data_IF_149977630125
#
_entry.id   IF_149977630125
#
_cell.length_a   1.000
_cell.length_b   1.000
_cell.length_c   1.000
_cell.angle_alpha   90.00
_cell.angle_beta   90.00
_cell.angle_gamma   90.00
#
_symmetry.space_group_name_H-M   'P 1'
#
loop_
_entity.id
_entity.type
_entity.pdbx_description
1 polymer ?
#
# COMPACT_ATOMS: atom_id res chain seq x y z
N UNK A 1 1.80 11.08 15.33
CA UNK A 1 0.70 11.86 15.59
C UNK A 1 1.21 13.25 15.27
N UNK A 2 0.17 14.02 14.94
CA UNK A 2 -1.47 13.85 15.33
C UNK A 2 -2.17 12.70 14.19
N UNK A 3 -1.19 12.94 12.87
CA UNK A 3 -1.90 11.56 11.86
C UNK A 3 -1.65 10.39 11.84
N UNK A 4 -2.67 10.01 10.90
CA UNK A 4 -2.60 8.45 11.07
C UNK A 4 -2.70 7.63 12.24
N UNK A 5 -3.84 7.83 13.33
CA UNK A 5 -4.41 7.55 14.66
C UNK A 5 -4.27 6.00 13.94
N UNK A 6 -4.33 4.92 14.64
CA UNK A 6 -5.12 3.69 14.64
C UNK A 6 -4.52 2.46 14.30
N UNK A 7 -4.55 1.36 13.47
CA UNK A 7 -3.91 0.08 13.72
C UNK A 7 -2.97 0.06 13.06
N UNK A 8 -3.20 0.71 11.48
CA UNK A 8 -1.54 0.25 10.61
C UNK A 8 -1.24 1.72 9.96
N UNK A 9 -0.45 2.74 11.14
CA UNK A 9 -0.04 3.33 10.35
C UNK A 9 0.68 3.96 9.85
N UNK A 10 2.14 2.59 9.70
CA UNK A 10 2.97 2.68 8.33
C UNK A 10 2.57 2.49 7.42
N UNK A 11 1.44 1.15 7.29
CA UNK A 11 1.28 1.01 6.34
C UNK A 11 0.27 2.45 5.43
N UNK A 12 -0.75 2.89 5.73
CA UNK A 12 -1.29 4.19 5.35
C UNK A 12 -0.39 5.19 5.07
N UNK A 13 0.37 5.61 5.87
CA UNK A 13 1.33 6.76 5.35
C UNK A 13 1.49 6.15 3.83
N UNK A 14 2.57 4.81 3.43
CA UNK A 14 2.85 4.56 2.45
C UNK A 14 1.72 4.19 1.23
N UNK A 15 0.97 3.54 1.49
CA UNK A 15 -0.26 3.62 0.59
C UNK A 15 -0.71 5.27 0.17
N UNK A 16 -1.10 6.34 1.17
CA UNK A 16 -1.23 7.75 1.18
C UNK A 16 -0.13 8.44 0.18
N UNK A 17 1.08 7.59 -0.23
CA UNK A 17 2.17 7.96 -0.85
C UNK A 17 2.89 9.26 -0.50
N UNK A 18 3.04 9.29 0.70
CA UNK A 18 4.00 10.51 2.24
C UNK A 18 5.56 10.26 1.60
N UNK A 19 5.41 11.53 1.89
CA UNK A 19 7.16 11.34 1.75
C UNK A 19 8.13 11.71 3.33
N UNK A 20 7.36 11.55 3.60
CA UNK A 20 7.75 11.48 5.41
C UNK A 20 6.98 10.82 6.70
N UNK A 21 7.43 10.06 7.09
CA UNK A 21 6.77 9.37 8.31
C UNK A 21 7.47 9.41 9.68
N UNK A 22 7.11 8.95 10.79
CA UNK A 22 7.78 8.39 11.80
C UNK A 22 7.57 7.69 13.13
N UNK A 23 8.28 8.31 14.09
CA UNK A 23 7.88 7.26 15.40
C UNK A 23 7.69 8.63 16.60
N UNK A 24 6.12 8.26 17.58
CA UNK A 24 6.13 9.45 18.37
C UNK A 24 5.80 8.81 19.73
N UNK A 25 6.35 9.19 20.81
CA UNK A 25 6.29 8.32 22.02
C UNK A 25 5.06 9.99 22.93
N UNK A 26 4.31 9.11 23.20
CA UNK A 26 3.16 10.27 23.90
C UNK A 26 2.74 9.25 24.75
N UNK A 27 2.03 10.04 25.77
CA UNK A 27 1.51 9.72 26.96
C UNK A 27 0.03 8.73 26.98
N UNK A 28 -0.22 8.07 27.50
CA UNK A 28 -1.42 6.50 27.13
C UNK A 28 -2.71 7.42 27.97
N UNK A 29 -3.70 7.93 27.12
CA UNK A 29 -5.00 8.29 27.33
C UNK A 29 -6.16 7.77 27.30
N UNK A 30 -7.53 7.82 27.94
CA UNK A 30 -8.60 6.83 27.63
C UNK A 30 -8.88 6.58 25.93
N UNK A 31 -8.56 7.88 25.30
CA UNK A 31 -9.17 7.36 23.62
C UNK A 31 -7.85 6.91 22.89
N UNK A 32 -7.98 6.26 21.82
CA UNK A 32 -7.02 5.67 21.14
C UNK A 32 -6.15 6.90 20.68
N UNK A 33 -4.60 6.76 20.64
CA UNK A 33 -3.55 7.16 19.96
C UNK A 33 -3.75 9.03 20.48
N UNK A 34 -4.81 9.16 21.53
CA UNK A 34 -4.84 10.63 21.75
C UNK A 34 -4.13 11.46 22.96
N UNK A 35 -3.04 10.74 23.57
CA UNK A 35 -2.43 11.36 24.46
C UNK A 35 -1.00 12.27 24.41
N UNK A 36 -0.69 13.06 24.99
CA UNK A 36 0.33 14.51 24.95
C UNK A 36 1.50 14.03 24.63
N UNK A 37 1.88 14.00 23.58
CA UNK A 37 2.96 14.01 22.61
C UNK A 37 4.81 14.49 23.79
N UNK A 38 5.99 13.13 23.73
CA UNK A 38 6.65 13.76 24.31
C UNK A 38 7.81 13.94 23.65
N UNK A 39 8.19 12.98 22.61
CA UNK A 39 9.24 12.96 21.94
C UNK A 39 8.61 13.08 19.91
N UNK A 40 9.03 13.26 19.32
CA UNK A 40 9.06 12.74 17.46
C UNK A 40 10.33 12.80 17.00
N UNK A 41 10.69 11.76 16.18
CA UNK A 41 11.73 11.63 15.39
C UNK A 41 10.90 11.48 13.94
N UNK A 42 11.09 12.47 12.41
CA UNK A 42 11.17 11.76 11.72
C UNK A 42 11.73 10.73 10.77
N UNK A 43 11.46 10.68 9.86
CA UNK A 43 12.14 9.05 9.07
C UNK A 43 11.01 9.29 7.62
N UNK A 44 12.01 9.58 6.21
CA UNK A 44 12.03 9.69 5.10
C UNK A 44 11.53 8.80 4.52
N UNK A 45 10.44 8.71 3.52
CA UNK A 45 10.11 7.88 2.42
C UNK A 45 10.60 7.61 1.30
N UNK A 46 11.13 6.57 0.92
CA UNK A 46 11.87 6.76 -0.89
C UNK A 46 10.35 6.29 -1.35
N UNK A 47 10.40 6.66 -2.25
CA UNK A 47 9.96 5.87 -3.92
C UNK A 47 9.57 4.54 -3.77
N UNK A 48 10.48 3.53 -3.24
CA UNK A 48 10.11 2.52 -3.90
C UNK A 48 10.00 1.64 -2.29
N UNK A 49 10.20 2.29 -1.41
CA UNK A 49 10.25 1.89 -0.15
C UNK A 49 9.06 1.87 -0.24
N UNK A 50 8.81 0.17 0.59
CA UNK A 50 7.39 -1.44 1.25
C UNK A 50 6.67 -0.68 2.32
N UNK A 51 6.29 -0.92 2.90
CA UNK A 51 6.00 -0.83 4.53
C UNK A 51 6.90 -1.89 5.50
N UNK A 52 7.32 -2.99 4.69
CA UNK A 52 8.31 -3.95 5.42
C UNK A 52 10.01 -2.77 5.95
N UNK A 53 10.27 -2.02 4.27
CA UNK A 53 11.28 -1.59 4.35
C UNK A 53 11.25 0.04 5.44
N UNK A 54 10.07 0.53 6.19
CA UNK A 54 9.62 1.25 6.39
C UNK A 54 9.59 0.83 7.90
N UNK A 55 8.97 -0.21 8.32
CA UNK A 55 9.09 -0.75 9.52
C UNK A 55 10.59 -1.00 10.08
N UNK A 56 11.54 -1.31 8.78
CA UNK A 56 12.53 -1.88 9.64
C UNK A 56 13.76 -0.43 9.68
N UNK A 57 13.31 0.66 8.70
CA UNK A 57 13.67 2.04 9.20
C UNK A 57 13.29 2.56 10.52
N UNK A 58 11.74 2.61 10.83
CA UNK A 58 11.19 2.95 11.99
C UNK A 58 12.00 2.21 13.21
N UNK A 59 12.04 1.31 13.68
CA UNK A 59 12.77 0.35 14.62
C UNK A 59 13.70 0.41 15.38
N UNK A 60 14.88 1.23 14.94
CA UNK A 60 15.54 1.57 15.27
C UNK A 60 15.75 3.26 16.23
N UNK A 61 14.78 3.90 14.91
CA UNK A 61 14.21 5.02 15.79
C UNK A 61 13.85 5.19 16.99
N UNK A 62 12.55 4.01 16.78
CA UNK A 62 11.45 4.20 17.94
C UNK A 62 12.13 3.52 18.91
N UNK A 63 13.16 2.48 19.24
CA UNK A 63 14.20 1.82 20.65
C UNK A 63 15.29 3.30 20.96
N UNK A 64 16.00 3.77 20.07
CA UNK A 64 16.05 5.28 20.68
C UNK A 64 15.27 5.90 21.13
N UNK A 65 14.37 6.73 20.60
CA UNK A 65 13.23 7.14 21.21
C UNK A 65 12.91 6.90 21.96
N UNK A 66 12.17 5.99 22.90
CA UNK A 66 12.00 5.29 23.73
C UNK A 66 13.04 5.77 24.80
N UNK A 67 14.06 5.07 24.61
CA UNK A 67 15.57 5.40 25.62
C UNK A 67 15.24 6.88 26.20
N UNK A 68 15.58 7.82 25.36
CA UNK A 68 15.80 9.36 25.57
C UNK A 68 14.43 9.44 26.44
N UNK A 69 12.92 9.44 25.68
CA UNK A 69 12.13 9.60 26.81
C UNK A 69 11.87 9.27 27.64
N UNK A 70 12.68 7.76 27.87
CA UNK A 70 12.58 7.86 29.55
C UNK A 70 13.40 8.28 30.56
N UNK A 71 14.58 8.62 29.66
CA UNK A 71 15.47 9.30 30.68
C UNK A 71 14.98 10.71 30.67
N UNK A 72 14.22 11.43 30.09
CA UNK A 72 13.37 13.00 29.76
C UNK A 72 12.51 13.22 30.71
N UNK A 73 12.30 11.88 31.01
CA UNK A 73 11.30 11.40 32.28
C UNK A 73 11.85 11.94 33.79
N UNK A 74 12.66 10.87 33.91
CA UNK A 74 13.30 10.85 35.30
C UNK A 74 14.12 11.80 35.18
N UNK A 75 15.05 12.52 34.24
CA UNK A 75 15.59 13.93 34.55
C UNK A 75 14.60 14.95 34.94
N UNK A 76 13.68 14.61 34.33
CA UNK A 76 12.03 15.78 34.71
C UNK A 76 12.51 17.22 33.68
N UNK A 77 13.33 16.62 32.61
CA UNK A 77 13.38 17.74 31.13
C UNK A 77 12.51 17.41 30.22
N UNK A 78 11.86 16.70 30.04
CA UNK A 78 11.05 16.62 29.29
C UNK A 78 8.88 17.18 29.08
N UNK A 79 8.55 17.93 28.53
CA UNK A 79 7.25 18.59 28.32
C UNK A 79 6.23 17.62 27.44
N UNK A 80 5.28 17.41 27.78
CA UNK A 80 4.31 16.92 27.53
C UNK A 80 3.61 17.94 26.50
N UNK A 81 2.88 17.87 25.48
CA UNK A 81 2.61 18.61 24.32
C UNK A 81 0.99 17.84 23.81
N UNK A 82 -0.10 18.50 23.90
CA UNK A 82 -1.26 18.69 23.50
C UNK A 82 -0.98 18.43 21.78
N UNK A 83 -1.76 17.25 21.12
CA UNK A 83 -1.42 16.99 19.89
C UNK A 83 -1.76 18.14 19.03
N UNK A 84 -2.97 18.34 19.46
CA UNK A 84 -4.18 19.82 18.39
C UNK A 84 -2.55 20.88 18.45
N UNK A 85 -1.77 20.81 19.13
CA UNK A 85 -0.70 22.03 18.96
C UNK A 85 0.01 21.97 17.64
N UNK A 86 0.20 20.36 17.09
CA UNK A 86 0.60 20.07 15.77
C UNK A 86 0.17 19.92 15.04
N UNK A 87 -1.14 20.51 14.73
CA UNK A 87 -1.97 20.91 13.11
C UNK A 87 -1.74 21.90 12.94
N UNK A 88 -1.75 22.27 11.80
CA UNK A 88 -1.85 23.81 11.31
C UNK A 88 -2.82 24.31 10.08
N UNK A 89 -3.65 24.90 10.93
CA UNK A 89 -4.77 25.10 10.42
C UNK A 89 -5.86 24.25 10.00
N UNK A 90 -6.52 24.67 8.98
CA UNK A 90 -7.52 23.65 8.44
C UNK A 90 -7.17 22.18 8.32
N UNK A 91 -6.16 21.78 8.37
CA UNK A 91 -5.48 20.18 8.21
C UNK A 91 -6.41 19.46 8.93
N UNK A 92 -6.88 18.09 7.83
CA UNK A 92 -7.57 17.43 8.07
C UNK A 92 -6.96 16.17 8.75
N UNK A 93 -6.72 15.50 9.53
CA UNK A 93 -6.10 14.43 9.90
C UNK A 93 -6.88 13.04 9.33
N UNK A 94 -5.37 12.61 8.69
CA UNK A 94 -5.83 10.99 7.95
C UNK A 94 -5.56 9.98 9.50
N UNK A 95 -6.90 8.89 8.93
CA UNK A 95 -6.74 7.88 9.56
C UNK A 95 -6.23 6.72 9.73
N UNK A 96 -5.46 5.69 10.62
CA UNK A 96 -4.72 4.81 10.13
C UNK A 96 -5.76 3.23 10.46
N UNK A 97 -6.86 3.12 9.62
CA UNK A 97 -7.79 1.99 10.12
C UNK A 97 -6.97 0.26 9.65
N UNK A 98 -7.46 -0.37 10.47
CA UNK A 98 -7.28 -1.96 10.17
C UNK A 98 -6.84 -2.11 8.43
N UNK A 99 -6.10 -2.85 8.17
CA UNK A 99 -6.14 -3.14 6.70
C UNK A 99 -7.22 -4.76 6.96
N UNK A 100 -7.95 -4.38 5.90
CA UNK A 100 -8.96 -5.33 5.52
C UNK A 100 -8.44 -6.09 4.26
N UNK A 101 -9.37 -7.58 4.04
CA UNK A 101 -9.21 -8.28 3.13
C UNK A 101 -9.52 -7.62 1.73
N UNK A 102 -10.90 -6.56 2.05
CA UNK A 102 -11.28 -5.99 0.72
C UNK A 102 -10.03 -4.75 0.08
N UNK A 103 -9.99 -4.16 1.25
CA UNK A 103 -8.49 -3.10 0.73
C UNK A 103 -6.97 -3.83 0.13
N UNK A 104 -6.91 -4.95 0.45
CA UNK A 104 -5.68 -6.03 -0.29
C UNK A 104 -6.13 -6.47 -1.58
N UNK A 105 -7.81 -6.44 -2.03
CA UNK A 105 -7.91 -6.60 -3.87
C UNK A 105 -7.80 -5.50 -4.24
N UNK A 106 -6.54 -5.40 -5.38
CA UNK A 106 -6.22 -4.47 -5.92
C UNK A 106 -7.28 -4.19 -6.88
N UNK A 107 -7.97 -2.58 -6.82
CA UNK A 107 -8.47 -2.21 -8.17
C UNK A 107 -7.97 -1.84 -8.89
N UNK A 108 -7.92 -2.04 -10.28
CA UNK A 108 -7.30 -1.76 -11.59
C UNK A 108 -7.58 -0.56 -11.59
N UNK A 109 -8.85 0.07 -11.78
CA UNK A 109 -9.34 1.12 -11.87
C UNK A 109 -9.59 2.26 -11.45
N UNK A 110 -8.15 2.18 -11.19
CA UNK A 110 -7.10 3.33 -9.63
C UNK A 110 -5.93 3.89 -10.64
N UNK A 111 -5.61 4.80 -10.87
CA UNK A 111 -4.44 5.74 -11.23
C UNK A 111 -3.28 4.24 -11.11
N UNK A 112 -2.44 4.33 -11.94
CA UNK A 112 -0.50 3.10 -11.50
C UNK A 112 -0.47 3.72 -10.48
N UNK A 113 0.00 5.52 -9.93
CA UNK A 113 0.46 5.68 -8.83
C UNK A 113 -0.54 5.38 -7.40
N UNK A 114 -1.44 4.97 -7.52
CA UNK A 114 -2.43 4.70 -6.37
C UNK A 114 -2.52 3.29 -5.72
N UNK A 115 -2.32 2.66 -7.41
CA UNK A 115 -2.36 0.73 -7.32
C UNK A 115 -0.59 1.06 -6.89
N UNK A 116 0.24 1.42 -7.55
CA UNK A 116 1.75 0.77 -7.15
C UNK A 116 1.89 1.29 -5.55
N UNK A 117 1.42 2.41 -4.68
CA UNK A 117 1.24 2.58 -3.08
C UNK A 117 0.55 1.95 -2.69
N UNK A 118 -0.76 1.35 -3.02
CA UNK A 118 -1.41 0.46 -2.51
C UNK A 118 -0.12 -1.23 -2.47
N UNK A 119 0.21 -1.58 -3.92
CA UNK A 119 0.90 -2.68 -3.08
C UNK A 119 1.94 -2.90 -2.33
N UNK A 120 3.38 -1.43 -2.68
CA UNK A 120 4.10 -1.35 -1.74
C UNK A 120 3.64 -1.24 -0.01
N UNK A 121 2.71 -0.32 0.34
CA UNK A 121 1.92 -0.26 1.25
C UNK A 121 1.21 -1.27 1.93
N UNK A 122 1.27 -2.24 1.63
CA UNK A 122 0.92 -3.96 1.72
C UNK A 122 1.89 -4.92 1.58
N UNK A 123 3.03 -4.68 1.32
CA UNK A 123 3.86 -5.59 0.95
C UNK A 123 5.16 -5.54 2.34
N UNK A 124 5.46 -6.75 2.82
CA UNK A 124 5.36 -7.88 2.48
C UNK A 124 4.38 -8.58 3.07
N UNK A 125 3.15 -7.49 4.24
CA UNK A 125 2.22 -8.30 4.64
C UNK A 125 1.26 -6.76 5.11
N UNK A 126 -0.15 -7.45 4.69
CA UNK A 126 -0.58 -8.16 4.50
C UNK A 126 -0.79 -8.53 2.59
N UNK A 127 -0.09 -7.88 2.27
CA UNK A 127 0.17 -8.25 0.84
C UNK A 127 -1.15 -7.65 0.07
N UNK A 128 -1.20 -7.08 -1.00
CA UNK A 128 -1.95 -6.85 -2.21
C UNK A 128 -2.18 -8.36 -2.90
N UNK A 129 -3.52 -8.55 -3.56
CA UNK A 129 -3.50 -9.48 -4.59
C UNK A 129 -5.02 -9.05 -5.42
N UNK A 130 -4.93 -9.84 -6.52
CA UNK A 130 -6.15 -9.81 -7.36
C UNK A 130 -6.23 -11.28 -8.16
N UNK A 131 -7.73 -12.04 -8.38
CA UNK A 131 -7.61 -12.89 -8.78
C UNK A 131 -7.76 -12.94 -10.44
N UNK A 132 -7.42 -13.92 -10.73
CA UNK A 132 -6.99 -14.30 -12.42
C UNK A 132 -8.38 -15.08 -12.75
N UNK A 133 -8.72 -15.07 -13.69
CA UNK A 133 -9.97 -15.54 -14.14
C UNK A 133 -9.71 -15.77 -15.86
N UNK A 134 -9.30 -17.11 -16.39
CA UNK A 134 -9.82 -17.54 -17.68
C UNK A 134 -10.61 -16.69 -18.81
N UNK A 135 -10.13 -16.17 -19.41
CA UNK A 135 -11.02 -15.40 -20.41
C UNK A 135 -12.19 -16.23 -21.18
N UNK A 136 -13.28 -16.02 -20.99
CA UNK A 136 -14.79 -17.35 -21.72
C UNK A 136 -14.84 -17.94 -20.45
N UNK A 137 -14.10 -18.05 -19.10
CA UNK A 137 -14.49 -18.85 -18.41
C UNK A 137 -14.85 -18.62 -16.83
N UNK A 138 -15.77 -17.86 -16.77
CA UNK A 138 -16.49 -16.78 -15.52
C UNK A 138 -16.70 -17.93 -14.80
N UNK A 139 -17.18 -19.39 -14.76
CA UNK A 139 -17.79 -20.57 -14.12
C UNK A 139 -16.62 -21.09 -12.90
N UNK A 140 -15.49 -20.96 -13.60
CA UNK A 140 -14.30 -21.31 -12.62
C UNK A 140 -14.02 -20.54 -11.65
N UNK A 141 -13.70 -21.20 -10.69
CA UNK A 141 -13.16 -20.23 -8.83
C UNK A 141 -11.73 -19.58 -9.57
N UNK A 142 -12.02 -18.74 -9.21
CA UNK A 142 -10.31 -17.11 -9.30
C UNK A 142 -9.31 -18.08 -8.89
N UNK A 143 -8.17 -18.05 -9.29
CA UNK A 143 -7.05 -17.85 -8.98
C UNK A 143 -6.32 -16.67 -8.43
N UNK A 144 -6.45 -16.48 -6.82
CA UNK A 144 -5.21 -15.20 -5.92
C UNK A 144 -4.16 -15.43 -6.42
N UNK A 145 -3.64 -14.56 -6.92
CA UNK A 145 -2.46 -13.99 -6.92
C UNK A 145 -1.76 -12.98 -6.29
N UNK A 146 -0.72 -12.93 -5.21
CA UNK A 146 -0.49 -12.18 -4.25
C UNK A 146 0.46 -11.17 -5.23
N UNK A 147 1.08 -10.06 -5.21
CA UNK A 147 1.70 -9.26 -5.68
C UNK A 147 2.77 -8.26 -4.34
N UNK A 148 3.98 -8.44 -4.66
CA UNK A 148 4.91 -7.92 -3.50
C UNK A 148 5.96 -6.98 -4.05
N UNK A 149 6.21 -7.21 -5.51
CA UNK A 149 7.05 -6.21 -6.15
C UNK A 149 6.47 -6.00 -7.59
N UNK A 150 6.82 -4.33 -7.70
CA UNK A 150 6.35 -4.13 -9.05
C UNK A 150 7.02 -2.89 -9.11
N UNK A 151 7.08 -2.71 -11.00
CA UNK A 151 7.24 -0.85 -10.98
C UNK A 151 6.07 -0.59 -12.07
N UNK A 152 6.05 0.57 -11.79
CA UNK A 152 5.25 1.51 -12.62
C UNK A 152 5.58 1.59 -14.11
N UNK A 153 4.27 1.58 -14.93
CA UNK A 153 4.17 1.39 -16.43
C UNK A 153 3.86 2.78 -16.85
N UNK A 154 4.33 3.80 -17.39
CA UNK A 154 3.67 4.97 -17.74
C UNK A 154 3.90 5.80 -19.29
N UNK A 155 3.74 6.35 -19.69
CA UNK A 155 3.57 7.39 -20.62
C UNK A 155 4.29 6.72 -21.67
N UNK A 156 5.34 7.27 -22.61
CA UNK A 156 6.22 6.56 -23.52
C UNK A 156 6.56 5.32 -23.26
N UNK A 157 6.97 4.45 -22.12
CA UNK A 157 7.25 3.23 -22.08
C UNK A 157 5.71 2.95 -22.04
N UNK A 158 4.88 2.94 -21.67
CA UNK A 158 3.66 2.62 -21.72
C UNK A 158 2.97 2.25 -23.16
N UNK A 159 3.45 3.15 -23.77
CA UNK A 159 2.73 3.38 -25.73
C UNK A 159 3.46 1.94 -26.04
N UNK A 160 5.10 2.58 -25.77
CA UNK A 160 5.95 1.33 -26.35
C UNK A 160 5.87 0.01 -26.00
N UNK A 161 5.02 -0.67 -24.80
CA UNK A 161 4.80 -1.95 -24.65
C UNK A 161 3.79 -1.97 -25.01
N UNK A 162 2.56 -1.48 -25.49
CA UNK A 162 1.67 -1.86 -25.96
C UNK A 162 1.83 -2.19 -27.66
N UNK A 163 2.69 -1.48 -27.99
CA UNK A 163 2.78 -1.69 -29.54
C UNK A 163 4.03 -3.07 -29.68
N UNK A 164 4.56 -3.02 -28.68
CA UNK A 164 5.35 -4.06 -28.15
C UNK A 164 4.63 -5.69 -28.59
N UNK A 165 3.36 -5.76 -28.06
CA UNK A 165 2.13 -6.62 -28.05
C UNK A 165 1.40 -6.62 -29.07
N UNK A 166 1.31 -5.56 -29.97
CA UNK A 166 0.08 -5.56 -31.18
C UNK A 166 -1.19 -5.00 -30.47
N UNK A 167 -1.00 -4.44 -29.67
CA UNK A 167 -2.24 -4.07 -28.48
C UNK A 167 -2.29 -1.92 -28.91
N UNK A 168 -3.71 -1.40 -29.64
CA UNK A 168 -3.96 0.19 -29.48
C UNK A 168 -3.73 0.42 -28.10
N UNK A 169 -5.10 -0.03 -27.93
CA UNK A 169 -6.31 0.52 -26.31
C UNK A 169 -6.25 -0.77 -25.37
N UNK A 170 -6.43 -0.71 -24.21
CA UNK A 170 -6.78 -1.85 -23.09
C UNK A 170 -7.97 -1.24 -21.93
N UNK A 171 -8.07 -1.73 -21.34
CA UNK A 171 -9.42 -1.53 -20.31
C UNK A 171 -8.02 -2.05 -18.87
N UNK A 172 -8.48 -1.12 -17.87
CA UNK A 172 -7.55 -1.28 -16.68
C UNK A 172 -8.36 -2.74 -16.30
N UNK A 173 -7.39 -3.66 -15.35
CA UNK A 173 -7.11 -4.82 -15.52
C UNK A 173 -6.88 -6.10 -16.71
N UNK A 174 -6.64 -5.50 -17.60
CA UNK A 174 -5.91 -6.08 -18.88
C UNK A 174 -4.85 -6.76 -18.62
N UNK A 175 -4.29 -8.21 -18.46
CA UNK A 175 -3.31 -8.12 -18.78
C UNK A 175 -2.39 -8.06 -19.98
N UNK A 176 -1.04 -7.67 -19.75
CA UNK A 176 0.00 -7.36 -20.67
C UNK A 176 1.16 -8.37 -20.22
N UNK A 177 1.69 -8.80 -21.51
CA UNK A 177 2.46 -10.12 -21.40
C UNK A 177 3.10 -10.26 -23.01
N UNK A 178 4.50 -10.51 -22.62
CA UNK A 178 5.29 -11.05 -24.23
C UNK A 178 5.47 -12.58 -24.02
N UNK A 179 4.75 -13.43 -22.85
CA UNK A 179 4.48 -14.48 -22.61
C UNK A 179 5.96 -14.92 -21.77
N UNK A 180 7.59 -14.31 -21.65
CA UNK A 180 8.98 -14.54 -21.77
C UNK A 180 9.48 -13.45 -20.53
N UNK A 181 8.99 -12.45 -20.63
CA UNK A 181 9.99 -11.47 -20.08
C UNK A 181 9.08 -10.72 -18.57
N UNK A 182 7.97 -10.38 -19.45
CA UNK A 182 7.71 -9.40 -18.66
C UNK A 182 5.85 -9.66 -18.29
N UNK A 183 5.12 -9.52 -17.27
CA UNK A 183 3.95 -9.55 -16.94
C UNK A 183 3.44 -8.34 -16.01
N UNK A 184 1.85 -7.61 -17.30
CA UNK A 184 1.63 -6.12 -15.98
C UNK A 184 0.15 -6.55 -16.58
N UNK A 185 -0.29 -5.14 -15.80
CA UNK A 185 -1.63 -5.37 -15.66
C UNK A 185 -1.58 -3.76 -15.54
N UNK A 186 -2.66 -3.54 -16.80
CA UNK A 186 -3.12 -2.16 -17.41
C UNK A 186 -3.91 -1.59 -15.80
N UNK A 187 -3.51 -0.31 -15.53
CA UNK A 187 -4.61 0.70 -14.70
C UNK A 187 -5.36 1.76 -15.72
N UNK A 188 -5.94 2.55 -14.62
CA UNK A 188 -6.86 3.64 -15.31
C UNK A 188 -5.72 4.58 -16.69
N UNK A 189 -4.70 5.04 -16.48
CA UNK A 189 -3.79 5.63 -16.98
C UNK A 189 -2.06 4.75 -17.23
N UNK A 190 -2.25 4.04 -17.56
CA UNK A 190 -0.57 3.27 -17.60
C UNK A 190 -1.01 1.87 -16.92
N UNK A 191 0.43 0.97 -16.37
CA UNK A 191 0.09 -0.29 -16.05
C UNK A 191 1.03 -0.38 -15.03
N UNK A 192 0.81 -1.31 -14.33
CA UNK A 192 1.67 -2.47 -13.46
C UNK A 192 2.75 -3.67 -13.58
N UNK A 193 3.92 -3.55 -13.78
CA UNK A 193 4.33 -4.18 -14.38
C UNK A 193 4.96 -5.33 -12.93
N UNK A 194 4.32 -6.40 -12.90
CA UNK A 194 4.91 -7.34 -11.34
C UNK A 194 6.37 -8.08 -11.51
N UNK A 195 6.86 -7.78 -11.09
CA UNK A 195 8.16 -8.06 -10.56
C UNK A 195 8.67 -9.35 -9.77
N UNK A 196 7.80 -9.54 -8.57
CA UNK A 196 7.57 -10.86 -7.52
C UNK A 196 6.12 -10.96 -7.30
N UNK A 197 5.73 -12.16 -7.39
CA UNK A 197 4.34 -12.71 -7.20
C UNK A 197 4.05 -14.05 -6.50
N UNK A 198 3.22 -14.45 -6.25
CA UNK A 198 2.51 -15.80 -5.62
C UNK A 198 1.28 -16.33 -5.72
N UNK A 199 1.03 -17.04 -6.60
CA UNK A 199 -0.09 -17.44 -7.40
C UNK A 199 -0.50 -18.48 -6.28
N UNK A 200 -2.19 -18.57 -5.97
CA UNK A 200 -2.26 -19.59 -5.23
C UNK A 200 -1.82 -21.50 -5.16
N UNK A 201 -1.41 -22.20 -3.96
CA UNK A 201 -0.96 -22.90 -4.05
C UNK A 201 0.28 -23.57 -4.50
N UNK A 202 1.32 -22.19 -4.89
CA UNK A 202 2.36 -21.94 -5.65
C UNK A 202 3.45 -21.27 -4.67
N UNK A 203 4.47 -21.06 -4.76
CA UNK A 203 5.53 -20.47 -3.83
C UNK A 203 5.71 -19.41 -4.48
N UNK A 204 5.94 -18.17 -3.35
CA UNK A 204 6.93 -16.73 -4.17
C UNK A 204 7.47 -17.11 -5.55
N UNK A 205 7.68 -16.25 -6.22
CA UNK A 205 8.70 -16.25 -7.28
C UNK A 205 8.67 -15.03 -8.16
N UNK A 206 10.10 -14.93 -8.88
CA UNK A 206 9.82 -13.94 -10.02
C UNK A 206 9.10 -14.08 -11.47
N UNK A 207 9.19 -13.04 -11.87
CA UNK A 207 8.07 -12.77 -13.56
C UNK A 207 8.45 -14.00 -14.28
N UNK A 208 9.61 -14.02 -14.38
CA UNK A 208 10.60 -15.11 -15.29
C UNK A 208 9.78 -16.38 -15.27
N UNK A 209 10.24 -16.91 -13.59
CA UNK A 209 9.67 -18.27 -13.16
C UNK A 209 8.67 -18.38 -13.57
N UNK A 210 7.86 -17.05 -12.99
CA UNK A 210 5.85 -17.41 -13.16
C UNK A 210 5.58 -17.99 -14.77
N UNK A 211 6.13 -17.24 -15.44
CA UNK A 211 5.86 -16.99 -16.97
C UNK A 211 6.28 -18.52 -17.64
N UNK A 212 7.30 -19.20 -16.98
CA UNK A 212 7.92 -20.33 -17.45
C UNK A 212 6.38 -21.69 -17.41
N UNK A 213 6.22 -21.10 -16.45
CA UNK A 213 5.01 -22.11 -15.54
C UNK A 213 3.58 -21.84 -15.87
N UNK A 214 3.06 -20.52 -16.41
CA UNK A 214 1.94 -19.82 -16.72
C UNK A 214 1.48 -19.19 -18.14
N UNK A 215 1.09 -20.36 -18.98
CA UNK A 215 1.09 -20.31 -20.59
C UNK A 215 -0.06 -18.80 -20.58
N UNK A 216 -0.46 -18.76 -21.75
CA UNK A 216 -1.16 -17.73 -22.59
C UNK A 216 -1.48 -16.67 -21.33
N UNK A 217 -0.75 -15.85 -20.48
CA UNK A 217 -1.05 -15.05 -19.99
C UNK A 217 -2.18 -14.43 -20.41
N UNK A 218 -2.11 -13.65 -21.57
CA UNK A 218 -3.09 -12.71 -22.26
C UNK A 218 -4.54 -13.52 -22.69
N UNK A 219 -4.61 -15.08 -22.36
CA UNK A 219 -5.88 -15.61 -22.42
C UNK A 219 -6.45 -15.51 -20.62
N UNK A 220 -6.25 -15.02 -19.62
CA UNK A 220 -6.38 -14.40 -18.39
C UNK A 220 -7.16 -13.30 -18.42
N UNK A 221 -8.21 -12.68 -17.63
CA UNK A 221 -8.79 -11.54 -16.93
C UNK A 221 -8.85 -11.41 -15.64
N UNK A 222 -8.34 -10.14 -14.86
CA UNK A 222 -8.43 -9.95 -13.58
C UNK A 222 -10.28 -9.92 -13.19
N UNK A 223 -10.26 -9.92 -12.03
CA UNK A 223 -11.65 -9.83 -11.40
C UNK A 223 -11.38 -8.20 -10.63
N UNK A 224 -12.39 -7.36 -10.84
CA UNK A 224 -12.46 -5.82 -10.03
C UNK A 224 -12.33 -6.00 -8.80
N UNK A 225 -11.30 -5.05 -8.39
CA UNK A 225 -11.17 -5.06 -6.52
C UNK A 225 -12.21 -3.61 -6.49
N UNK A 226 -12.51 -3.62 -4.99
CA UNK A 226 -13.26 -2.57 -4.44
C UNK A 226 -12.21 -1.35 -4.38
N UNK A 227 -12.76 -0.41 -4.77
CA UNK A 227 -12.13 1.41 -5.15
C UNK A 227 -11.56 1.67 -3.32
N UNK A 228 -11.18 2.14 -3.38
CA UNK A 228 -10.56 2.80 -2.09
C UNK A 228 -11.83 4.22 -1.46
N UNK A 229 -12.50 4.70 -2.91
CA UNK A 229 -13.27 6.02 -2.64
C UNK A 229 -14.34 4.72 -1.95
N UNK A 230 -14.67 3.76 -2.84
CA UNK A 230 -15.68 3.25 -2.37
C UNK A 230 -15.64 2.26 -0.51
N UNK A 231 -14.77 2.27 -0.28
CA UNK A 231 -14.52 1.86 1.01
C UNK A 231 -14.25 2.75 2.11
N UNK A 232 -14.17 3.90 2.03
CA UNK A 232 -14.52 5.28 2.46
C UNK A 232 -15.61 5.56 2.51
N UNK A 233 -16.62 5.24 1.48
CA UNK A 233 -17.56 5.55 1.68
C UNK A 233 -18.57 4.73 2.64
N UNK A 234 -18.47 3.38 2.58
CA UNK A 234 -18.71 2.47 3.61
C UNK A 234 -18.64 2.34 4.92
N UNK A 235 -17.68 3.17 5.32
CA UNK A 235 -17.22 3.60 6.31
C UNK A 235 -18.52 3.65 7.55
N UNK A 236 -18.82 3.27 8.79
CA UNK A 236 -20.10 3.86 9.67
C UNK A 236 -19.39 5.80 9.97
N UNK A 237 -20.11 6.42 10.03
CA UNK A 237 -19.56 7.71 10.12
C UNK A 237 -18.97 7.04 12.16
N UNK A 238 -17.96 7.51 12.18
CA UNK A 238 -17.31 7.63 13.47
C UNK A 238 -18.18 8.71 13.96
N UNK A 239 -18.71 8.57 15.22
CA UNK A 239 -19.29 8.82 16.41
C UNK A 239 -18.55 10.23 16.98
N UNK A 240 -18.03 11.30 16.42
CA UNK A 240 -17.64 12.46 16.83
C UNK A 240 -19.17 12.62 17.62
N UNK A 241 -18.67 12.07 18.82
CA UNK A 241 -19.18 13.10 20.19
C UNK A 241 -18.47 13.81 20.64
N UNK A 242 -19.11 14.90 20.97
CA UNK A 242 -18.42 16.20 21.44
C UNK A 242 -17.41 16.13 22.40
#
# INVERSE_FOLDING_TARGET
>A
LPQYRGAAPINWAVINGERLTGVTTFMIDKDIDTGGIMLRQDCRIEPDDTAGDIHDKLMPIGAQLVVETVQGIIERNIETRVQRSFIQGSEVLKPAPKLTRELCHIDWNDTTKNVYNLIRGLSPYPTAFTELVPEGEETKAPAQLKVFATEKVEGEEFRSMLEHIGKDNVTPGTILSDGKGFFAIATADGAISIKDMQLAGKKRMEVKAFLAGFRNPMSWTTTAGTSKAEMEKARPASNTEE
#
